data_IF_289353641342
#
_entry.id   IF_289353641342
#
_cell.length_a   1.000
_cell.length_b   1.000
_cell.length_c   1.000
_cell.angle_alpha   90.00
_cell.angle_beta   90.00
_cell.angle_gamma   90.00
#
_symmetry.space_group_name_H-M   'P 1'
#
loop_
_entity.id
_entity.type
_entity.pdbx_description
1 polymer ?
#
# COMPACT_ATOMS: atom_id res chain seq x y z
N UNK A 1 36.20 1.11 -12.16
CA UNK A 1 35.58 0.04 -11.88
C UNK A 1 36.54 -0.67 -11.04
N UNK A 2 35.96 -1.09 -9.70
CA UNK A 2 37.16 -1.93 -8.84
C UNK A 2 36.05 -3.49 -8.71
N UNK A 3 37.01 -4.91 -9.39
CA UNK A 3 36.68 -5.91 -8.91
C UNK A 3 36.41 -6.64 -7.61
N UNK A 4 35.34 -6.88 -7.23
CA UNK A 4 35.44 -7.32 -5.73
C UNK A 4 34.86 -8.81 -6.11
N UNK A 5 35.79 -9.51 -5.71
CA UNK A 5 35.29 -11.49 -6.05
C UNK A 5 34.79 -11.44 -4.33
N UNK A 6 33.56 -11.93 -4.56
CA UNK A 6 32.44 -12.51 -3.05
C UNK A 6 32.43 -14.47 -3.66
N UNK A 7 32.18 -14.70 -2.40
CA UNK A 7 31.68 -16.25 -3.22
C UNK A 7 30.35 -16.30 -2.20
N UNK A 8 29.48 -16.82 -2.97
CA UNK A 8 28.47 -16.88 -2.95
C UNK A 8 27.30 -18.50 -2.71
N UNK A 9 27.32 -18.93 -1.96
CA UNK A 9 26.72 -20.35 -1.99
C UNK A 9 25.75 -20.63 -3.44
N UNK A 10 25.85 -22.21 -3.74
CA UNK A 10 25.63 -22.42 -4.59
C UNK A 10 24.09 -22.14 -5.22
N UNK A 11 22.95 -22.28 -3.90
CA UNK A 11 22.07 -21.95 -3.99
C UNK A 11 21.47 -20.90 -4.27
N UNK A 12 22.53 -20.16 -3.55
CA UNK A 12 22.01 -18.70 -3.86
C UNK A 12 22.47 -17.98 -5.37
N UNK A 13 23.27 -19.12 -5.88
CA UNK A 13 23.46 -18.59 -7.68
C UNK A 13 22.61 -18.73 -8.12
N UNK A 14 22.25 -20.24 -8.38
CA UNK A 14 20.83 -20.79 -8.60
C UNK A 14 19.73 -19.99 -8.77
N UNK A 15 19.04 -19.17 -7.67
CA UNK A 15 18.31 -18.43 -7.30
C UNK A 15 18.24 -17.16 -8.30
N UNK A 16 19.94 -16.59 -8.33
CA UNK A 16 19.74 -15.21 -8.68
C UNK A 16 19.84 -15.45 -10.28
N UNK A 17 20.07 -16.92 -10.82
CA UNK A 17 20.01 -16.93 -12.04
C UNK A 17 18.74 -17.50 -12.64
N UNK A 18 17.67 -17.67 -11.67
CA UNK A 18 16.46 -17.60 -12.09
C UNK A 18 15.96 -16.62 -12.02
N UNK A 19 16.17 -15.53 -11.38
CA UNK A 19 15.48 -14.27 -11.75
C UNK A 19 15.52 -13.22 -12.57
N UNK A 20 14.07 -12.93 -13.08
CA UNK A 20 13.71 -12.45 -14.87
C UNK A 20 14.30 -11.13 -14.20
N UNK A 21 15.44 -9.97 -14.48
CA UNK A 21 14.78 -8.63 -14.34
C UNK A 21 15.37 -7.94 -15.67
N UNK A 22 14.11 -6.99 -15.98
CA UNK A 22 14.16 -6.36 -16.91
C UNK A 22 15.47 -5.83 -17.70
N UNK A 23 16.04 -5.78 -18.49
CA UNK A 23 17.60 -5.31 -18.73
C UNK A 23 18.81 -6.05 -17.98
N UNK A 24 18.77 -7.13 -17.73
CA UNK A 24 20.01 -7.84 -16.66
C UNK A 24 20.31 -9.32 -17.07
N UNK A 25 20.32 -9.39 -18.24
CA UNK A 25 21.13 -10.97 -18.28
C UNK A 25 22.27 -11.64 -17.97
N UNK A 26 23.25 -11.01 -17.55
CA UNK A 26 24.57 -11.42 -16.81
C UNK A 26 23.99 -11.40 -15.08
N UNK A 27 24.48 -12.18 -13.99
CA UNK A 27 24.35 -12.89 -13.15
C UNK A 27 25.39 -10.99 -12.18
N UNK A 28 26.41 -10.50 -12.85
CA UNK A 28 26.95 -9.34 -12.42
C UNK A 28 25.84 -8.28 -12.31
N UNK A 29 25.04 -8.01 -13.65
CA UNK A 29 24.14 -7.32 -13.87
C UNK A 29 22.73 -7.30 -13.09
N UNK A 30 21.82 -8.24 -12.59
CA UNK A 30 21.65 -8.74 -11.67
C UNK A 30 21.69 -8.38 -10.16
N UNK A 31 23.08 -8.78 -9.54
CA UNK A 31 23.55 -8.49 -8.28
C UNK A 31 23.45 -6.68 -8.75
N UNK A 32 23.87 -6.14 -9.56
CA UNK A 32 24.12 -4.24 -10.07
C UNK A 32 22.46 -3.86 -9.89
N UNK A 33 21.70 -4.61 -10.44
CA UNK A 33 20.42 -3.82 -10.30
C UNK A 33 19.62 -4.03 -8.99
N UNK A 34 19.94 -5.41 -8.23
CA UNK A 34 19.57 -5.39 -7.06
C UNK A 34 20.56 -4.51 -5.89
N UNK A 35 21.70 -4.45 -6.26
CA UNK A 35 22.07 -3.29 -4.90
C UNK A 35 21.61 -2.09 -5.50
N UNK A 36 21.36 -1.42 -6.81
CA UNK A 36 20.82 -0.01 -7.17
C UNK A 36 19.24 -0.22 -6.56
N UNK A 37 18.73 -1.16 -6.26
CA UNK A 37 17.12 -1.42 -6.03
C UNK A 37 17.80 -1.23 -4.14
N UNK A 38 18.46 -2.26 -3.28
CA UNK A 38 18.73 -1.94 -2.39
C UNK A 38 19.37 -0.43 -1.76
N UNK A 39 20.11 0.38 -2.59
CA UNK A 39 20.64 1.71 -2.91
C UNK A 39 19.21 2.24 -2.90
N UNK A 40 17.97 2.20 -3.83
CA UNK A 40 17.33 3.12 -3.94
C UNK A 40 15.86 2.95 -2.76
N UNK A 41 15.94 1.54 -1.87
CA UNK A 41 15.73 1.44 -0.69
C UNK A 41 16.38 1.73 0.48
N UNK A 42 17.36 1.94 0.20
CA UNK A 42 17.87 2.79 1.13
C UNK A 42 18.06 4.20 1.55
N UNK A 43 17.95 4.65 0.26
CA UNK A 43 18.43 6.27 0.09
C UNK A 43 16.73 6.57 -0.35
N UNK A 44 15.72 5.43 -0.55
CA UNK A 44 14.21 6.05 -0.51
C UNK A 44 13.44 5.99 0.40
N UNK A 45 13.86 5.59 1.67
CA UNK A 45 13.70 6.02 2.95
C UNK A 45 13.39 7.49 2.84
N UNK A 46 14.25 8.35 2.62
CA UNK A 46 13.73 9.98 2.60
C UNK A 46 12.52 10.31 1.46
N UNK A 47 12.59 9.52 0.68
CA UNK A 47 11.04 10.11 -0.59
C UNK A 47 10.05 9.47 -0.52
N UNK A 48 8.88 9.69 0.27
CA UNK A 48 7.59 9.54 -0.04
C UNK A 48 6.86 9.09 -1.18
N UNK A 49 7.80 9.85 -2.10
CA UNK A 49 6.64 10.31 -3.39
C UNK A 49 7.33 8.37 -4.49
N UNK A 50 8.94 8.20 -3.93
CA UNK A 50 9.52 7.02 -4.62
C UNK A 50 9.06 5.79 -4.05
N UNK A 51 8.82 5.86 -2.69
CA UNK A 51 7.84 4.74 -2.08
C UNK A 51 6.45 4.22 -2.79
N UNK A 52 5.92 5.45 -2.87
CA UNK A 52 4.40 5.29 -2.92
C UNK A 52 4.55 4.42 -4.52
N UNK A 53 5.14 5.28 -5.59
CA UNK A 53 5.34 4.43 -6.71
C UNK A 53 5.73 3.09 -6.83
N UNK A 54 6.35 2.72 -6.11
CA UNK A 54 6.88 0.75 -6.02
C UNK A 54 6.22 0.17 -5.00
N UNK A 55 5.34 1.05 -4.33
CA UNK A 55 4.43 0.10 -3.69
C UNK A 55 2.98 0.12 -4.89
N UNK A 56 2.17 1.05 -5.62
CA UNK A 56 1.53 0.95 -6.78
C UNK A 56 1.92 0.28 -7.76
N UNK A 57 3.38 -0.16 -7.98
CA UNK A 57 3.70 -1.04 -9.02
C UNK A 57 3.41 -2.42 -8.96
N UNK A 58 3.76 -2.95 -7.40
CA UNK A 58 2.95 -3.80 -6.62
C UNK A 58 1.58 -4.66 -6.97
N UNK A 59 0.75 -3.02 -6.61
CA UNK A 59 -0.73 -3.47 -6.64
C UNK A 59 -1.30 -3.17 -8.07
N UNK A 60 -0.46 -2.87 -9.07
CA UNK A 60 -0.85 -2.75 -10.34
C UNK A 60 -1.52 -4.13 -11.34
N UNK A 61 -0.77 -5.12 -11.29
CA UNK A 61 -1.52 -6.42 -11.83
C UNK A 61 -2.82 -6.62 -11.38
N UNK A 62 -2.95 -6.25 -9.67
CA UNK A 62 -4.47 -6.62 -9.24
C UNK A 62 -5.60 -5.78 -10.27
N UNK A 63 -4.95 -4.04 -10.19
CA UNK A 63 -5.79 -3.33 -10.83
C UNK A 63 -6.20 -3.54 -12.11
N UNK A 64 -5.21 -3.74 -13.05
CA UNK A 64 -5.25 -4.38 -14.22
C UNK A 64 -5.98 -5.01 -14.18
N UNK A 65 -6.00 -6.53 -13.59
CA UNK A 65 -6.96 -8.08 -13.66
C UNK A 65 -7.97 -7.49 -13.12
N UNK A 66 -8.34 -6.54 -11.99
CA UNK A 66 -9.69 -6.41 -11.88
C UNK A 66 -10.37 -5.73 -12.75
N UNK A 67 -10.14 -4.25 -13.44
CA UNK A 67 -10.13 -3.86 -14.63
C UNK A 67 -10.82 -4.84 -15.99
N UNK A 68 -9.89 -5.24 -16.40
CA UNK A 68 -9.71 -6.39 -17.35
C UNK A 68 -11.54 -6.99 -16.90
N UNK A 69 -11.72 -7.69 -15.99
CA UNK A 69 -13.02 -8.64 -15.25
C UNK A 69 -14.16 -7.33 -15.22
N UNK A 70 -13.87 -5.88 -14.51
CA UNK A 70 -14.80 -5.37 -15.11
C UNK A 70 -15.24 -4.91 -16.60
N UNK A 71 -14.53 -4.48 -17.12
CA UNK A 71 -15.02 -4.03 -18.59
C UNK A 71 -15.93 -5.21 -19.06
N UNK A 72 -15.36 -6.65 -18.73
CA UNK A 72 -15.76 -7.81 -19.44
C UNK A 72 -17.37 -8.19 -18.36
N UNK A 73 -17.39 -7.38 -17.23
CA UNK A 73 -18.90 -7.86 -16.36
C UNK A 73 -19.41 -6.68 -16.43
N UNK A 74 -19.61 -5.68 -16.68
CA UNK A 74 -20.08 -4.65 -17.05
C UNK A 74 -20.34 -3.88 -15.37
N UNK A 75 -19.42 -4.21 -14.44
CA UNK A 75 -19.68 -4.23 -12.97
C UNK A 75 -18.52 -3.33 -12.73
N UNK A 76 -18.43 -2.74 -11.60
CA UNK A 76 -17.16 -1.77 -10.99
C UNK A 76 -17.31 -1.73 -9.48
N UNK A 77 -16.34 -2.11 -9.02
CA UNK A 77 -16.15 -2.28 -7.61
C UNK A 77 -15.07 -0.60 -6.91
N UNK A 78 -15.86 0.14 -6.70
CA UNK A 78 -15.29 1.45 -5.79
C UNK A 78 -14.65 0.84 -4.61
N UNK A 79 -15.01 -0.07 -3.91
CA UNK A 79 -14.14 -0.62 -2.87
C UNK A 79 -12.46 -1.14 -3.34
N UNK A 80 -12.29 -1.92 -4.24
CA UNK A 80 -10.91 -2.32 -4.87
C UNK A 80 -10.43 -1.09 -5.22
N UNK A 81 -10.85 -0.27 -6.30
CA UNK A 81 -10.24 1.05 -6.37
C UNK A 81 -9.68 1.78 -5.30
N UNK A 82 -10.51 2.32 -4.17
CA UNK A 82 -10.40 2.97 -2.97
C UNK A 82 -9.27 2.12 -2.36
N UNK A 83 -9.21 1.05 -2.02
CA UNK A 83 -8.39 0.09 -1.18
C UNK A 83 -7.20 -0.08 -2.29
N UNK A 84 -6.81 -0.41 -2.91
CA UNK A 84 -5.66 -0.64 -3.99
C UNK A 84 -4.98 0.92 -4.45
N UNK A 85 -5.71 1.94 -4.46
CA UNK A 85 -5.55 3.28 -4.12
C UNK A 85 -4.62 3.86 -3.12
N UNK A 86 -5.58 3.82 -1.72
CA UNK A 86 -4.80 4.47 -0.46
C UNK A 86 -4.48 3.43 -0.01
N UNK A 87 -4.03 1.94 0.02
CA UNK A 87 -3.32 1.33 1.01
C UNK A 87 -1.62 1.41 0.45
N UNK A 88 -1.14 1.21 -0.81
CA UNK A 88 -0.10 2.01 -1.46
C UNK A 88 0.99 3.20 -0.91
N UNK A 89 -0.41 4.26 -0.76
CA UNK A 89 0.03 5.31 -0.04
C UNK A 89 0.10 5.85 1.56
N UNK A 90 -0.97 4.75 2.06
CA UNK A 90 -0.44 4.48 3.58
C UNK A 90 0.56 3.62 3.88
N UNK A 91 1.07 2.77 3.30
CA UNK A 91 2.47 1.79 3.71
C UNK A 91 3.71 2.68 3.30
N UNK A 92 3.72 3.40 2.56
CA UNK A 92 4.86 4.41 2.01
C UNK A 92 4.84 5.46 3.19
N UNK A 93 3.47 6.19 3.91
CA UNK A 93 3.91 7.08 5.37
C UNK A 93 4.23 6.05 6.12
N UNK A 94 4.18 4.95 6.27
CA UNK A 94 4.32 4.06 7.35
C UNK A 94 6.18 3.76 6.83
N UNK A 95 6.42 3.15 5.69
CA UNK A 95 7.91 3.39 5.91
C UNK A 95 8.85 4.37 5.70
N UNK A 96 8.20 5.23 5.32
CA UNK A 96 9.00 6.44 5.36
C UNK A 96 9.52 7.73 6.63
N UNK A 97 8.49 6.89 7.71
CA UNK A 97 8.01 7.55 8.74
C UNK A 97 9.34 7.43 9.60
N UNK A 98 10.33 6.40 9.76
CA UNK A 98 11.36 6.62 10.64
C UNK A 98 12.00 7.58 10.84
N UNK A 99 12.42 7.66 12.42
CA UNK A 99 12.22 9.08 12.73
C UNK A 99 14.06 8.93 12.92
N UNK A 100 14.87 9.78 12.38
CA UNK A 100 16.00 10.13 12.61
C UNK A 100 16.47 11.24 13.80
N UNK A 101 16.68 10.87 15.01
CA UNK A 101 17.49 12.10 16.06
C UNK A 101 16.54 12.20 17.18
N UNK A 102 17.04 13.50 17.79
CA UNK A 102 16.42 14.02 18.97
C UNK A 102 14.99 14.58 19.12
N UNK A 103 14.61 14.53 17.73
CA UNK A 103 12.77 15.11 17.69
C UNK A 103 11.63 14.29 17.90
N UNK A 104 12.10 12.77 18.19
CA UNK A 104 11.39 11.57 17.81
C UNK A 104 9.68 11.79 18.63
N UNK A 105 9.75 12.31 19.61
CA UNK A 105 8.37 13.06 19.91
C UNK A 105 7.61 13.37 20.01
N UNK A 106 8.05 14.75 18.72
CA UNK A 106 7.32 15.98 18.03
C UNK A 106 6.68 15.11 16.84
N UNK A 107 7.78 14.26 15.92
CA UNK A 107 7.69 13.53 14.88
C UNK A 107 6.73 12.59 14.98
N UNK A 108 6.60 12.02 16.54
CA UNK A 108 6.09 10.94 16.25
C UNK A 108 3.93 11.26 16.26
N UNK A 109 3.82 12.44 17.11
CA UNK A 109 2.41 13.51 16.93
C UNK A 109 2.15 13.50 15.80
N UNK A 110 3.10 14.10 14.58
CA UNK A 110 2.86 14.59 13.33
C UNK A 110 2.13 13.21 12.67
N UNK A 111 3.38 12.02 12.69
CA UNK A 111 3.09 10.85 12.19
C UNK A 111 1.83 10.30 12.75
N UNK A 112 1.25 10.16 13.83
CA UNK A 112 0.68 9.65 14.41
C UNK A 112 -1.62 10.17 14.10
N UNK A 113 -0.86 11.56 13.80
CA UNK A 113 -2.40 12.47 13.36
C UNK A 113 -2.12 12.13 11.98
N UNK A 114 -1.33 12.32 11.24
CA UNK A 114 -0.87 11.65 9.73
C UNK A 114 -1.99 10.60 9.30
N UNK A 115 -1.29 9.76 9.65
CA UNK A 115 -1.96 8.42 9.98
C UNK A 115 -3.50 7.91 10.08
N UNK A 116 -3.50 8.83 10.86
CA UNK A 116 -5.14 8.48 11.56
C UNK A 116 -6.26 9.13 10.80
N UNK A 117 -5.80 10.51 10.32
CA UNK A 117 -6.73 10.98 9.23
C UNK A 117 -6.65 10.26 8.32
N UNK A 118 -5.59 9.79 7.28
CA UNK A 118 -5.75 8.59 6.49
C UNK A 118 -6.46 7.55 6.48
N UNK A 119 -6.36 6.76 7.94
CA UNK A 119 -6.65 5.84 8.07
C UNK A 119 -8.38 6.03 8.28
N UNK A 120 -8.96 7.27 8.56
CA UNK A 120 -10.11 7.73 9.15
C UNK A 120 -10.96 7.83 7.66
N UNK A 121 -10.30 9.01 6.74
CA UNK A 121 -10.36 8.65 5.28
C UNK A 121 -11.04 7.54 4.67
N UNK A 122 -10.28 6.77 5.15
CA UNK A 122 -10.30 5.03 4.02
C UNK A 122 -11.81 4.86 4.78
N UNK A 123 -11.71 4.80 5.93
CA UNK A 123 -13.06 4.81 6.50
C UNK A 123 -14.09 5.33 6.50
N UNK A 124 -14.15 6.64 6.08
CA UNK A 124 -15.40 7.26 5.69
C UNK A 124 -15.84 6.84 4.30
N UNK A 125 -14.77 7.09 3.43
CA UNK A 125 -15.04 6.35 2.15
C UNK A 125 -15.80 5.15 1.65
N UNK A 126 -15.27 4.06 3.35
CA UNK A 126 -16.14 2.42 2.72
C UNK A 126 -17.37 3.05 3.37
N UNK A 127 -17.30 3.90 4.70
CA UNK A 127 -18.87 4.28 5.08
C UNK A 127 -19.57 5.23 3.58
N UNK A 128 -19.09 5.64 3.00
CA UNK A 128 -19.81 6.07 1.84
C UNK A 128 -20.65 5.10 0.74
N UNK A 129 -20.20 4.15 0.75
CA UNK A 129 -20.54 2.75 0.20
C UNK A 129 -21.73 2.25 0.57
N UNK A 130 -21.40 1.93 1.83
CA UNK A 130 -22.68 1.51 2.73
C UNK A 130 -24.01 2.41 2.79
N UNK A 131 -23.78 3.53 2.61
CA UNK A 131 -25.08 4.52 2.83
C UNK A 131 -25.53 4.44 1.23
N UNK A 132 -24.92 3.71 0.04
CA UNK A 132 -25.47 4.31 -1.05
C UNK A 132 -26.97 3.24 -1.39
N UNK A 133 -27.62 3.25 -1.82
CA UNK A 133 -28.52 2.22 -2.31
C UNK A 133 -27.91 1.26 -3.24
N UNK A 134 -27.07 1.54 -4.08
CA UNK A 134 -26.61 0.52 -5.36
C UNK A 134 -24.98 0.93 -5.27
N UNK A 135 -24.41 0.07 -4.02
CA UNK A 135 -22.75 0.30 -4.07
C UNK A 135 -21.96 -0.44 -5.07
N UNK A 136 -22.10 0.29 -6.31
CA UNK A 136 -20.88 -0.13 -7.50
C UNK A 136 -19.65 -1.10 -6.56
N UNK A 137 -20.04 -2.26 -6.31
CA UNK A 137 -19.53 -3.48 -5.68
C UNK A 137 -19.47 -4.78 -6.39
N UNK A 138 -18.40 -5.70 -6.49
CA UNK A 138 -19.14 -6.85 -7.10
C UNK A 138 -19.79 -8.04 -6.48
N UNK A 139 -20.33 -7.70 -5.17
CA UNK A 139 -21.40 -8.36 -4.61
C UNK A 139 -21.96 -6.95 -3.50
N UNK A 140 -23.43 -6.69 -3.64
CA UNK A 140 -23.96 -5.92 -2.49
C UNK A 140 -23.76 -5.84 -1.69
N UNK A 141 -23.64 -7.24 -0.77
CA UNK A 141 -23.94 -8.00 0.28
C UNK A 141 -22.62 -7.71 1.20
N UNK A 142 -21.45 -7.71 0.93
CA UNK A 142 -20.31 -7.89 1.33
C UNK A 142 -19.95 -6.62 2.37
N UNK A 143 -20.93 -5.32 2.47
CA UNK A 143 -21.00 -4.40 3.32
C UNK A 143 -21.96 -4.56 4.47
N UNK A 144 -22.61 -5.82 4.27
CA UNK A 144 -24.27 -5.66 5.02
C UNK A 144 -23.81 -5.97 6.48
N UNK A 145 -22.98 -7.09 7.11
CA UNK A 145 -22.73 -7.80 7.81
C UNK A 145 -21.99 -6.67 8.59
N UNK A 146 -21.27 -5.73 8.20
CA UNK A 146 -20.51 -4.08 9.30
C UNK A 146 -21.41 -3.49 9.20
N UNK A 147 -22.82 -3.11 8.57
CA UNK A 147 -23.79 -1.66 8.79
C UNK A 147 -24.07 -1.70 10.34
N UNK A 148 -24.78 -3.43 10.51
CA UNK A 148 -25.37 -3.69 11.78
C UNK A 148 -24.69 -3.06 12.90
N UNK A 149 -22.97 -3.46 13.08
CA UNK A 149 -22.06 -2.84 14.27
C UNK A 149 -21.47 -1.20 13.45
N UNK A 150 -21.67 -0.71 13.08
CA UNK A 150 -21.32 0.65 12.67
C UNK A 150 -22.78 1.56 13.19
N UNK A 151 -24.13 0.80 12.90
CA UNK A 151 -25.00 1.52 14.21
C UNK A 151 -24.76 1.64 15.02
N UNK A 152 -24.61 0.63 15.45
CA UNK A 152 -24.09 0.19 17.39
C UNK A 152 -23.22 1.17 17.51
N UNK A 153 -22.06 1.19 17.14
CA UNK A 153 -20.86 1.94 17.13
C UNK A 153 -21.14 3.54 17.03
N UNK A 154 -21.69 4.26 15.66
CA UNK A 154 -22.75 5.36 15.38
C UNK A 154 -23.67 6.07 17.00
N UNK A 155 -24.54 4.95 17.58
CA UNK A 155 -25.02 5.53 18.57
C UNK A 155 -24.55 5.40 19.75
N UNK A 156 -23.02 4.42 20.08
CA UNK A 156 -22.75 4.80 21.14
C UNK A 156 -21.32 6.25 20.96
N UNK A 157 -21.42 6.39 20.33
CA UNK A 157 -20.78 7.95 20.10
C UNK A 157 -21.07 8.28 19.93
N UNK A 158 -22.78 8.79 19.47
CA UNK A 158 -23.55 10.41 19.66
C UNK A 158 -23.80 10.09 21.29
N UNK A 159 -24.42 9.01 21.91
CA UNK A 159 -23.76 8.84 23.28
C UNK A 159 -22.90 9.24 24.18
N UNK A 160 -21.96 9.17 24.08
CA UNK A 160 -20.90 9.56 24.73
C UNK A 160 -20.07 10.82 23.68
N UNK A 161 -20.84 11.32 22.90
CA UNK A 161 -20.13 12.28 22.48
C UNK A 161 -21.25 13.29 21.80
N UNK A 162 -21.60 13.92 22.45
CA UNK A 162 -23.14 14.93 21.18
C UNK A 162 -22.34 15.59 21.25
N UNK A 163 -23.19 15.86 19.64
CA UNK A 163 -22.21 16.92 18.32
C UNK A 163 -21.99 18.25 19.34
N UNK A 164 -21.05 19.07 19.01
CA UNK A 164 -20.54 19.97 19.43
C UNK A 164 -21.70 20.87 18.88
#
# INVERSE_FOLDING_TARGET
MQTVSVRIPEDDLAWLSSLQLQGATSPSDKIRALIADAQRRANGENDFVSCVALLREQVRPLLEATQAYEHATHSHSEIVTLLATQLPELMASLVTALPEGKRVAEVAREIEARLTAKAMRMLLGLLRLTVTQRPPTYDPTVLNPYVAELQELAQLIQLARPPA
#
